data_IF_959004114730
#
_entry.id   IF_959004114730
#
_cell.length_a   1.000
_cell.length_b   1.000
_cell.length_c   1.000
_cell.angle_alpha   90.00
_cell.angle_beta   90.00
_cell.angle_gamma   90.00
#
_symmetry.space_group_name_H-M   'P 1'
#
loop_
_entity.id
_entity.type
_entity.pdbx_description
1 polymer ?
#
# COMPACT_ATOMS: atom_id res chain seq x y z
N UNK A 1 -4.92 -29.44 1.24
CA UNK A 1 -5.68 -28.42 -0.03
C UNK A 1 -5.36 -29.05 -1.46
N UNK A 2 -4.18 -28.46 -1.71
CA UNK A 2 -3.67 -28.97 -3.51
C UNK A 2 -4.13 -30.91 -3.52
N UNK A 3 -3.13 -30.92 -2.61
CA UNK A 3 -3.43 -32.75 -3.07
C UNK A 3 -5.06 -33.01 -3.05
N UNK A 4 -6.07 -32.44 -2.40
CA UNK A 4 -7.56 -32.70 -2.03
C UNK A 4 -8.49 -32.30 -3.74
N UNK A 5 -7.76 -31.14 -4.17
CA UNK A 5 -8.11 -30.02 -5.61
C UNK A 5 -7.66 -31.41 -6.63
N UNK A 6 -6.52 -31.87 -6.52
CA UNK A 6 -6.20 -32.69 -7.43
C UNK A 6 -6.74 -33.62 -8.00
N UNK A 7 -7.46 -34.38 -6.73
CA UNK A 7 -8.10 -35.69 -6.49
C UNK A 7 -9.19 -35.18 -7.05
N UNK A 8 -9.82 -34.15 -7.60
CA UNK A 8 -11.13 -33.87 -8.17
C UNK A 8 -12.15 -33.20 -7.28
N UNK A 9 -11.80 -32.96 -5.73
CA UNK A 9 -13.02 -33.12 -4.21
C UNK A 9 -13.17 -31.28 -4.54
N UNK A 10 -14.57 -30.93 -4.70
CA UNK A 10 -14.63 -30.14 -3.96
C UNK A 10 -14.56 -29.35 -2.71
N UNK A 11 -14.29 -28.06 -2.61
CA UNK A 11 -13.77 -27.50 -1.61
C UNK A 11 -14.76 -26.03 -1.52
N UNK A 12 -15.05 -25.62 -0.35
CA UNK A 12 -15.86 -24.54 -0.09
C UNK A 12 -14.80 -23.61 1.24
N UNK A 13 -14.11 -22.37 0.61
CA UNK A 13 -13.33 -21.77 1.50
C UNK A 13 -14.10 -20.57 2.11
N UNK A 14 -14.25 -20.24 3.02
CA UNK A 14 -14.32 -19.17 3.66
C UNK A 14 -13.41 -18.22 4.40
N UNK A 15 -13.21 -17.23 3.73
CA UNK A 15 -11.81 -16.34 4.06
C UNK A 15 -11.92 -15.01 4.38
N UNK A 16 -11.36 -13.90 4.67
CA UNK A 16 -10.74 -13.20 4.55
C UNK A 16 -9.91 -12.13 4.45
N UNK A 17 -8.71 -13.39 3.87
CA UNK A 17 -7.73 -13.25 3.14
C UNK A 17 -7.79 -13.44 1.46
N UNK A 18 -7.95 -12.53 1.01
CA UNK A 18 -8.32 -12.33 -0.71
C UNK A 18 -6.86 -13.02 -0.82
N UNK A 19 -5.72 -12.80 -0.99
CA UNK A 19 -4.71 -13.61 -1.50
C UNK A 19 -4.67 -15.10 -1.28
N UNK A 20 -5.51 -15.46 -0.18
CA UNK A 20 -5.28 -16.89 0.00
C UNK A 20 -6.87 -17.78 -0.93
N UNK A 21 -7.76 -16.56 -0.79
CA UNK A 21 -8.58 -16.75 -2.00
C UNK A 21 -8.59 -16.29 -3.47
N UNK A 22 -7.85 -15.81 -3.63
CA UNK A 22 -6.89 -15.70 -5.08
C UNK A 22 -6.55 -17.23 -5.73
N UNK A 23 -5.35 -17.35 -4.78
CA UNK A 23 -4.38 -18.35 -5.06
C UNK A 23 -5.00 -20.19 -4.63
N UNK A 24 -6.22 -20.41 -4.49
CA UNK A 24 -6.69 -21.35 -3.63
C UNK A 24 -8.34 -21.97 -4.69
N UNK A 25 -8.80 -20.48 -4.97
CA UNK A 25 -10.48 -20.71 -5.30
C UNK A 25 -10.68 -20.32 -7.14
N UNK A 26 -11.76 -20.88 -7.98
CA UNK A 26 -11.89 -21.23 -9.14
C UNK A 26 -13.01 -20.45 -8.99
N UNK A 27 -13.63 -20.25 -8.67
CA UNK A 27 -15.06 -19.28 -8.38
C UNK A 27 -14.67 -18.78 -6.77
N UNK A 28 -15.32 -17.58 -7.02
CA UNK A 28 -15.71 -16.79 -5.45
C UNK A 28 -17.05 -16.10 -5.65
N UNK A 29 -17.62 -16.19 -4.23
CA UNK A 29 -18.70 -15.34 -4.25
C UNK A 29 -18.46 -14.30 -3.09
N UNK A 30 -18.62 -13.35 -3.25
CA UNK A 30 -18.97 -12.04 -2.39
C UNK A 30 -20.32 -11.70 -2.01
N UNK A 31 -20.23 -11.91 -0.43
CA UNK A 31 -21.27 -11.66 0.40
C UNK A 31 -21.15 -10.36 1.48
N UNK A 32 -22.28 -9.77 1.45
CA UNK A 32 -22.12 -8.64 2.08
C UNK A 32 -23.73 -8.32 2.78
N UNK A 33 -23.54 -8.19 4.25
CA UNK A 33 -24.67 -8.30 5.37
C UNK A 33 -26.04 -9.59 4.43
N UNK A 34 -25.31 -10.80 4.30
CA UNK A 34 -26.17 -11.90 3.90
C UNK A 34 -26.33 -12.04 2.65
N UNK A 35 -26.38 -10.79 1.45
CA UNK A 35 -26.95 -11.12 0.16
C UNK A 35 -25.34 -11.01 -0.70
N UNK A 36 -25.78 -11.74 -1.39
CA UNK A 36 -24.80 -12.16 -2.43
C UNK A 36 -24.58 -11.04 -3.47
N UNK A 37 -23.46 -10.22 -3.79
CA UNK A 37 -23.39 -8.97 -4.14
C UNK A 37 -22.59 -9.34 -5.11
N UNK A 38 -21.68 -10.14 -5.80
CA UNK A 38 -20.53 -10.81 -6.91
C UNK A 38 -20.94 -12.16 -6.88
N UNK A 39 -20.69 -13.07 -8.19
CA UNK A 39 -19.77 -14.13 -7.88
C UNK A 39 -19.16 -14.11 -9.09
N UNK A 40 -17.97 -14.95 -9.53
CA UNK A 40 -17.21 -15.32 -10.70
C UNK A 40 -15.78 -15.51 -10.43
N UNK A 41 -15.15 -15.45 -11.31
CA UNK A 41 -13.57 -15.75 -11.42
C UNK A 41 -13.08 -15.03 -10.30
N UNK A 42 -12.46 -16.13 -9.64
CA UNK A 42 -11.52 -15.37 -8.37
C UNK A 42 -10.92 -14.21 -7.93
N UNK A 43 -10.25 -13.50 -9.41
CA UNK A 43 -9.45 -12.56 -9.50
C UNK A 43 -11.02 -11.42 -9.38
N UNK A 44 -11.49 -11.13 -10.56
CA UNK A 44 -12.53 -10.39 -10.60
C UNK A 44 -13.18 -10.44 -9.31
N UNK A 45 -13.55 -11.00 -8.58
CA UNK A 45 -14.49 -10.51 -7.89
C UNK A 45 -13.51 -10.04 -6.21
N UNK A 46 -12.65 -10.67 -6.19
CA UNK A 46 -11.55 -9.68 -5.32
C UNK A 46 -11.57 -8.17 -5.60
N UNK A 47 -11.22 -8.03 -6.95
CA UNK A 47 -11.00 -6.75 -7.42
C UNK A 47 -12.41 -6.17 -7.04
N UNK A 48 -13.78 -6.23 -7.41
CA UNK A 48 -14.74 -5.91 -7.26
C UNK A 48 -15.39 -5.61 -5.36
N UNK A 49 -14.70 -6.75 -4.90
CA UNK A 49 -14.75 -6.09 -3.39
C UNK A 49 -14.10 -5.46 -2.70
N UNK A 50 -12.53 -5.21 -3.47
CA UNK A 50 -11.79 -3.81 -3.02
C UNK A 50 -12.13 -2.85 -3.11
N UNK A 51 -12.72 -2.77 -4.35
CA UNK A 51 -13.20 -1.49 -4.55
C UNK A 51 -14.25 -0.54 -4.03
N UNK A 52 -15.32 -1.64 -3.71
CA UNK A 52 -16.02 -1.60 -3.12
C UNK A 52 -15.84 -0.91 -1.28
N UNK A 53 -14.83 -1.78 -0.43
CA UNK A 53 -14.93 -1.52 0.42
C UNK A 53 -13.94 -0.41 0.46
N UNK A 54 -12.71 0.11 -0.03
CA UNK A 54 -12.37 1.22 -0.18
C UNK A 54 -13.27 2.61 -0.89
N UNK A 55 -14.54 2.63 -1.56
CA UNK A 55 -15.22 3.34 -1.98
C UNK A 55 -16.35 3.76 -0.56
N UNK A 56 -16.83 2.24 0.42
CA UNK A 56 -17.09 2.72 1.91
C UNK A 56 -16.28 3.22 2.58
N UNK A 57 -15.11 3.03 2.88
CA UNK A 57 -14.09 3.85 3.85
C UNK A 57 -14.25 5.08 3.79
N UNK A 58 -13.93 5.29 2.07
CA UNK A 58 -13.82 6.92 1.40
C UNK A 58 -15.31 7.98 1.78
N UNK A 59 -16.46 7.05 1.90
CA UNK A 59 -17.96 7.80 2.02
C UNK A 59 -17.69 7.78 3.63
N UNK A 60 -17.62 7.10 4.61
CA UNK A 60 -17.08 6.95 5.73
C UNK A 60 -16.37 8.03 6.70
N UNK A 61 -15.61 8.52 5.66
CA UNK A 61 -14.80 9.47 6.36
C UNK A 61 -15.50 10.78 5.82
N UNK A 62 -15.60 11.32 4.69
CA UNK A 62 -16.22 12.16 4.23
C UNK A 62 -18.02 12.58 5.34
N UNK A 63 -18.10 11.87 6.07
CA UNK A 63 -19.28 11.39 6.74
C UNK A 63 -19.04 11.79 8.49
N UNK A 64 -17.42 11.82 8.42
CA UNK A 64 -17.09 11.86 9.82
C UNK A 64 -16.46 13.51 9.94
N UNK A 65 -16.09 14.09 8.66
CA UNK A 65 -15.19 14.92 8.94
C UNK A 65 -15.45 15.89 7.90
N UNK A 66 -16.55 17.01 8.65
CA UNK A 66 -17.65 17.89 7.74
C UNK A 66 -16.28 19.26 7.24
N UNK A 67 -15.11 19.43 6.72
CA UNK A 67 -14.91 20.27 5.94
C UNK A 67 -13.54 19.84 5.12
N UNK A 68 -13.42 20.42 4.07
CA UNK A 68 -12.21 20.63 3.44
C UNK A 68 -11.25 18.92 2.82
N UNK A 69 -12.00 19.20 1.64
CA UNK A 69 -11.29 18.05 0.55
C UNK A 69 -11.11 18.84 -0.33
N UNK A 70 -9.83 19.26 -0.73
CA UNK A 70 -9.03 20.20 -2.19
C UNK A 70 -9.27 18.64 -3.08
N UNK A 71 -10.68 18.72 -4.11
CA UNK A 71 -10.69 18.25 -4.71
C UNK A 71 -9.97 18.61 -6.40
N UNK A 72 -9.33 18.55 -6.53
CA UNK A 72 -8.94 18.76 -7.85
C UNK A 72 -9.06 17.61 -9.23
N UNK A 73 -10.00 17.64 -9.90
CA UNK A 73 -10.50 16.52 -10.72
C UNK A 73 -9.77 16.67 -12.07
N UNK A 74 -8.94 15.82 -12.51
CA UNK A 74 -8.61 15.12 -13.57
C UNK A 74 -8.84 13.95 -13.46
N UNK A 75 -9.60 13.18 -13.93
CA UNK A 75 -10.29 11.71 -13.97
C UNK A 75 -9.14 10.56 -14.45
N UNK A 76 -8.24 10.25 -13.79
CA UNK A 76 -7.70 8.74 -13.97
C UNK A 76 -7.21 8.32 -12.88
N UNK A 77 -7.83 7.46 -11.75
CA UNK A 77 -7.22 6.93 -10.32
C UNK A 77 -7.60 7.71 -9.49
N UNK A 78 -8.72 7.25 -8.66
CA UNK A 78 -8.65 8.39 -7.64
C UNK A 78 -7.62 7.97 -6.41
N UNK A 79 -6.95 8.59 -6.18
CA UNK A 79 -5.66 8.77 -4.99
C UNK A 79 -6.56 9.24 -3.74
N UNK A 80 -6.71 8.09 -2.99
CA UNK A 80 -7.07 8.40 -1.71
C UNK A 80 -6.05 8.93 -0.96
N UNK A 81 -6.22 10.32 -0.27
CA UNK A 81 -5.42 10.63 0.54
C UNK A 81 -5.89 10.81 2.11
N UNK A 82 -5.38 10.80 2.80
CA UNK A 82 -6.02 11.21 4.11
C UNK A 82 -4.61 11.73 5.40
N UNK A 83 -5.34 12.18 6.29
CA UNK A 83 -5.05 12.28 7.43
C UNK A 83 -4.92 13.95 7.94
N UNK A 84 -4.53 14.13 8.92
CA UNK A 84 -4.91 15.66 9.58
C UNK A 84 -3.68 16.66 9.33
N UNK A 85 -2.73 16.16 8.31
CA UNK A 85 -1.72 17.18 7.67
C UNK A 85 -0.67 17.22 7.85
N UNK A 86 0.10 17.04 9.52
CA UNK A 86 0.71 18.19 10.17
C UNK A 86 1.90 17.42 10.10
N UNK A 87 2.12 16.62 8.99
CA UNK A 87 3.36 16.03 8.46
C UNK A 87 2.80 15.22 7.30
N UNK A 88 3.77 15.26 6.13
CA UNK A 88 2.92 14.87 4.99
C UNK A 88 4.08 14.43 3.90
N UNK A 89 3.90 13.41 3.30
CA UNK A 89 4.89 12.86 2.67
C UNK A 89 4.42 13.69 1.11
N UNK A 90 5.39 14.28 0.13
CA UNK A 90 5.66 15.25 -0.83
C UNK A 90 6.00 14.27 -1.68
N UNK A 91 6.60 13.79 -1.81
CA UNK A 91 7.51 13.30 -2.72
C UNK A 91 8.28 11.85 -2.26
N UNK A 92 8.31 10.66 -3.71
CA UNK A 92 9.06 9.91 -3.34
C UNK A 92 9.99 9.48 -4.59
N UNK A 93 11.34 9.04 -4.07
CA UNK A 93 12.29 9.05 -4.66
C UNK A 93 13.08 7.53 -4.60
N UNK A 94 13.08 6.59 -6.26
CA UNK A 94 13.73 5.54 -6.19
C UNK A 94 15.01 5.17 -6.77
N UNK A 95 16.36 5.10 -5.17
CA UNK A 95 17.32 5.68 -5.90
C UNK A 95 18.63 4.04 -5.43
N UNK A 96 19.61 4.11 -6.12
CA UNK A 96 20.42 2.61 -6.07
C UNK A 96 21.40 2.82 -4.72
N UNK A 97 22.32 1.59 -4.51
CA UNK A 97 22.41 1.78 -3.43
C UNK A 97 24.02 2.75 -3.20
N UNK A 98 24.28 3.64 -4.38
CA UNK A 98 24.92 4.68 -3.92
C UNK A 98 23.96 5.87 -3.80
N UNK A 99 22.95 5.88 -3.68
CA UNK A 99 21.50 7.04 -3.20
C UNK A 99 21.95 7.79 -4.61
N UNK A 100 21.70 6.84 -5.88
CA UNK A 100 21.56 7.98 -7.08
C UNK A 100 20.55 7.87 -7.91
N UNK A 101 19.75 8.40 -8.53
CA UNK A 101 18.47 8.44 -8.83
C UNK A 101 18.13 7.01 -9.61
N UNK A 102 17.30 6.54 -9.55
CA UNK A 102 17.53 5.04 -10.15
C UNK A 102 15.73 4.90 -10.38
N UNK A 103 15.28 5.20 -11.36
CA UNK A 103 13.66 5.08 -11.75
C UNK A 103 13.35 3.84 -12.42
N UNK A 104 14.50 3.01 -12.72
CA UNK A 104 13.92 1.69 -13.67
C UNK A 104 15.07 0.31 -12.14
N UNK A 105 14.56 0.37 -11.13
CA UNK A 105 15.74 -0.66 -10.28
C UNK A 105 15.42 -2.05 -10.97
N UNK A 106 16.33 -2.94 -11.15
CA UNK A 106 16.50 -4.03 -11.25
C UNK A 106 16.74 -4.81 -10.23
N UNK A 107 15.47 -6.19 -10.27
CA UNK A 107 16.19 -7.37 -9.46
C UNK A 107 17.67 -8.05 -9.35
N UNK A 108 17.34 -8.29 -7.82
CA UNK A 108 18.89 -8.95 -7.25
C UNK A 108 19.92 -7.62 -6.78
N UNK A 109 19.64 -6.17 -7.49
CA UNK A 109 20.61 -5.03 -6.99
C UNK A 109 19.56 -4.10 -5.77
N UNK A 110 20.37 -3.10 -5.18
CA UNK A 110 19.93 -2.40 -4.19
C UNK A 110 19.19 -1.72 -4.05
N UNK A 111 18.35 -1.31 -3.67
CA UNK A 111 16.93 -0.11 -3.96
C UNK A 111 17.06 0.91 -2.42
N UNK A 112 16.84 1.90 -3.40
CA UNK A 112 16.39 2.52 -1.94
C UNK A 112 15.16 3.51 -1.97
N UNK A 113 13.89 3.02 -1.14
CA UNK A 113 12.71 4.48 -1.88
C UNK A 113 13.14 5.06 -0.09
N UNK A 114 13.35 6.69 -0.88
CA UNK A 114 13.26 7.92 0.13
C UNK A 114 11.80 8.86 0.03
N UNK A 115 11.44 8.66 0.93
CA UNK A 115 10.35 9.55 1.07
C UNK A 115 10.41 10.97 1.82
N UNK A 116 10.28 11.68 0.67
CA UNK A 116 10.41 13.40 1.42
C UNK A 116 9.48 13.85 1.91
N UNK A 117 9.12 14.12 3.24
CA UNK A 117 8.46 14.88 4.05
C UNK A 117 8.44 16.49 4.01
N UNK A 118 7.00 17.13 4.85
CA UNK A 118 7.15 18.44 5.17
C UNK A 118 5.97 18.64 6.16
N UNK A 119 6.68 18.78 7.35
CA UNK A 119 6.28 19.13 9.05
C UNK A 119 5.99 20.80 8.83
N UNK A 120 4.86 20.94 9.27
CA UNK A 120 3.81 22.10 9.25
C UNK A 120 3.85 22.62 10.71
N UNK A 121 3.90 21.48 11.72
CA UNK A 121 4.25 21.18 13.35
C UNK A 121 5.34 20.53 13.72
N UNK A 122 4.99 20.62 14.87
CA UNK A 122 6.41 19.70 16.02
C UNK A 122 5.63 18.31 16.04
N UNK A 123 5.92 17.33 15.51
CA UNK A 123 5.41 15.79 15.67
C UNK A 123 6.24 14.77 15.92
N UNK A 124 5.81 13.93 17.40
CA UNK A 124 6.60 13.41 18.21
C UNK A 124 6.47 12.10 17.87
N UNK A 125 7.58 11.60 17.82
CA UNK A 125 7.76 10.23 17.16
C UNK A 125 6.91 9.55 16.22
N UNK A 126 6.97 10.16 15.00
CA UNK A 126 5.69 9.49 14.22
C UNK A 126 6.54 8.35 13.29
N UNK A 127 5.71 7.56 13.23
CA UNK A 127 5.99 6.35 12.87
C UNK A 127 5.58 6.20 10.87
N UNK A 128 6.56 6.17 9.98
CA UNK A 128 6.84 6.31 8.44
C UNK A 128 6.95 4.68 8.16
N UNK A 129 6.02 4.65 6.95
CA UNK A 129 5.32 3.04 6.41
C UNK A 129 5.63 3.60 5.46
N UNK A 130 4.98 2.09 4.59
CA UNK A 130 5.12 2.08 3.08
C UNK A 130 4.11 0.91 2.64
N UNK A 131 3.13 0.38 2.08
CA UNK A 131 2.73 -0.38 1.69
C UNK A 131 2.96 -0.95 0.11
N UNK A 132 3.47 -2.01 -0.65
CA UNK A 132 4.25 -2.45 -1.65
C UNK A 132 3.10 -3.78 -2.19
N UNK A 133 2.43 -3.10 -3.14
CA UNK A 133 1.30 -4.13 -3.86
C UNK A 133 2.14 -4.32 -5.29
N UNK A 134 1.79 -5.99 -6.20
CA UNK A 134 2.01 -5.93 -7.43
C UNK A 134 0.72 -5.57 -7.85
N UNK A 135 0.80 -4.93 -9.56
CA UNK A 135 -0.07 -4.23 -10.13
C UNK A 135 -1.55 -5.13 -9.86
N UNK A 136 -1.43 -6.38 -9.92
CA UNK A 136 -2.37 -7.26 -9.93
C UNK A 136 -3.26 -7.08 -8.20
N UNK A 137 -2.32 -6.07 -7.87
CA UNK A 137 -3.35 -5.67 -6.25
C UNK A 137 -2.99 -6.90 -5.41
N UNK A 138 -1.85 -7.46 -5.37
CA UNK A 138 -1.59 -8.62 -4.33
C UNK A 138 -0.81 -7.74 -3.34
N UNK A 139 -0.81 -7.45 -2.44
CA UNK A 139 0.04 -6.99 -1.05
C UNK A 139 1.23 -7.86 -0.74
N UNK A 140 2.55 -7.22 -0.82
CA UNK A 140 3.42 -8.13 -0.84
C UNK A 140 4.71 -7.81 0.76
N UNK A 141 4.15 -6.37 1.09
CA UNK A 141 5.17 -6.32 1.70
C UNK A 141 4.56 -4.70 2.59
N UNK A 142 4.73 -4.67 3.87
CA UNK A 142 4.29 -3.37 5.06
C UNK A 142 5.25 -3.03 5.81
N UNK A 143 6.68 -2.53 5.12
CA UNK A 143 7.92 -1.99 6.37
C UNK A 143 7.44 -0.99 6.63
N UNK A 144 7.91 -0.68 8.13
CA UNK A 144 7.65 0.31 8.52
C UNK A 144 8.78 1.18 9.62
N UNK A 145 9.04 2.12 10.15
CA UNK A 145 9.75 2.61 10.56
C UNK A 145 9.94 1.80 12.41
N UNK A 146 8.40 1.68 13.01
CA UNK A 146 8.59 0.95 14.12
C UNK A 146 9.23 0.11 14.16
N UNK A 147 8.96 -0.93 13.40
CA UNK A 147 9.40 -3.08 13.54
C UNK A 147 11.09 -3.04 13.67
N UNK A 148 11.49 -1.46 12.87
CA UNK A 148 13.09 -1.64 12.72
C UNK A 148 13.80 -1.11 14.20
N UNK A 149 12.60 -0.78 15.41
CA UNK A 149 13.16 -0.70 16.79
C UNK A 149 13.36 1.15 16.33
N UNK A 150 13.97 1.73 14.77
CA UNK A 150 14.16 3.31 14.60
C UNK A 150 13.07 4.03 15.65
N UNK A 151 13.43 4.85 16.87
CA UNK A 151 12.88 6.14 17.31
C UNK A 151 13.30 6.97 16.36
N UNK A 152 11.97 7.76 15.69
CA UNK A 152 11.73 8.82 15.04
C UNK A 152 11.85 10.00 15.69
N UNK A 153 12.30 9.94 16.81
CA UNK A 153 12.53 11.34 17.70
C UNK A 153 11.32 12.45 17.37
N UNK A 154 11.56 13.39 18.16
CA UNK A 154 10.73 14.52 17.50
C UNK A 154 11.09 14.86 16.16
N UNK A 155 10.41 15.07 15.27
CA UNK A 155 10.40 16.06 14.11
C UNK A 155 9.50 17.64 14.24
N UNK A 156 10.59 18.61 14.09
CA UNK A 156 10.10 19.89 14.00
C UNK A 156 9.72 20.32 12.89
N UNK A 157 8.76 21.62 12.28
CA UNK A 157 8.81 22.34 11.47
C UNK A 157 9.66 21.96 10.37
N UNK A 158 9.34 22.00 8.89
CA UNK A 158 10.33 21.94 7.76
C UNK A 158 10.32 20.80 6.89
N UNK A 159 11.16 20.32 6.15
CA UNK A 159 11.59 19.01 5.31
C UNK A 159 12.74 18.32 5.69
N UNK A 160 12.35 17.25 5.38
CA UNK A 160 12.97 15.89 5.78
C UNK A 160 13.14 14.59 4.83
N UNK A 161 13.88 13.44 5.30
CA UNK A 161 13.72 12.51 4.33
C UNK A 161 13.66 11.46 5.24
N UNK A 162 13.07 9.90 4.44
CA UNK A 162 13.13 8.81 5.45
C UNK A 162 13.74 8.05 4.30
N UNK A 163 14.63 6.75 4.67
CA UNK A 163 15.21 5.89 3.67
C UNK A 163 14.63 4.81 4.12
N UNK A 164 14.25 4.05 2.92
CA UNK A 164 13.84 2.40 3.38
C UNK A 164 15.18 1.63 2.23
N UNK A 165 15.76 0.95 3.22
CA UNK A 165 16.73 0.43 2.21
C UNK A 165 16.37 -1.27 2.00
N UNK A 166 16.67 -1.75 0.73
CA UNK A 166 16.66 -2.77 0.26
C UNK A 166 18.40 -2.70 -0.36
N UNK A 167 19.05 -3.75 0.77
CA UNK A 167 20.69 -4.14 0.22
C UNK A 167 19.90 -4.95 -1.21
N UNK A 168 19.19 -5.69 -1.32
CA UNK A 168 19.08 -6.78 -2.33
C UNK A 168 17.26 -6.93 -2.61
N UNK A 169 17.14 -6.53 -4.10
CA UNK A 169 15.48 -6.53 -4.48
C UNK A 169 15.03 -7.47 -4.57
N UNK A 170 14.67 -8.16 -3.76
CA UNK A 170 14.11 -9.34 -4.08
C UNK A 170 12.79 -10.13 -5.03
N UNK A 171 12.38 -8.72 -5.01
CA UNK A 171 11.37 -8.62 -6.33
C UNK A 171 11.33 -9.02 -8.26
N UNK A 172 10.48 -9.64 -8.35
CA UNK A 172 10.25 -10.10 -9.83
C UNK A 172 10.25 -8.88 -10.69
N UNK A 173 10.59 -8.87 -11.80
CA UNK A 173 10.35 -7.65 -12.88
C UNK A 173 8.54 -7.70 -12.90
N UNK A 174 8.55 -6.53 -13.27
CA UNK A 174 7.17 -6.03 -13.31
C UNK A 174 7.00 -5.02 -12.85
N UNK A 175 5.37 -4.54 -12.48
CA UNK A 175 4.59 -3.76 -11.75
C UNK A 175 4.10 -3.20 -10.72
N UNK A 176 4.79 -2.31 -10.00
CA UNK A 176 3.70 -2.41 -8.33
C UNK A 176 3.71 -0.84 -7.92
N UNK A 177 2.74 -1.09 -7.06
CA UNK A 177 2.11 0.05 -6.64
C UNK A 177 2.58 0.35 -5.14
N UNK A 178 2.92 1.70 -4.90
CA UNK A 178 3.29 1.80 -3.57
C UNK A 178 2.26 3.04 -2.55
N UNK A 179 2.12 2.43 -1.95
CA UNK A 179 1.18 3.62 -0.58
C UNK A 179 2.00 3.56 0.22
N UNK A 180 2.19 5.24 0.98
CA UNK A 180 2.99 5.60 2.09
C UNK A 180 1.82 6.09 3.34
N UNK A 181 2.72 5.54 4.69
CA UNK A 181 1.69 6.80 5.62
C UNK A 181 2.93 6.95 6.41
N UNK A 182 1.80 8.17 7.43
CA UNK A 182 2.84 8.77 8.34
C UNK A 182 1.43 8.37 10.01
N UNK A 183 1.68 7.88 10.34
CA UNK A 183 0.69 7.96 11.73
C UNK A 183 1.77 8.07 13.48
N UNK A 184 1.12 8.45 14.06
CA UNK A 184 1.52 7.95 15.74
C UNK A 184 1.88 6.80 15.87
N UNK A 185 2.52 6.18 17.04
CA UNK A 185 3.18 4.90 17.61
C UNK A 185 2.29 4.10 17.29
N UNK A 186 1.28 4.72 18.29
CA UNK A 186 -0.17 3.90 18.48
C UNK A 186 -0.99 3.47 17.01
N UNK A 187 -0.71 4.16 15.99
CA UNK A 187 -1.80 4.54 14.95
C UNK A 187 -3.09 4.40 14.57
N UNK A 188 -3.22 5.00 16.07
CA UNK A 188 -4.86 5.48 16.40
C UNK A 188 -4.71 7.24 15.51
N UNK A 189 -3.61 7.48 15.34
CA UNK A 189 -4.12 8.89 14.49
C UNK A 189 -3.20 9.07 13.03
N UNK A 190 -3.54 9.46 12.42
CA UNK A 190 -3.22 9.50 10.93
C UNK A 190 -2.67 10.99 10.40
N UNK A 191 -1.27 10.91 10.27
CA UNK A 191 -1.05 12.51 10.09
C UNK A 191 -0.87 11.77 8.53
N UNK A 192 -0.53 11.39 7.74
CA UNK A 192 -1.01 11.18 6.14
C UNK A 192 -0.76 9.75 5.76
N UNK A 193 -1.84 9.86 4.94
CA UNK A 193 -1.82 8.43 4.30
C UNK A 193 -2.32 8.10 2.91
N UNK A 194 -1.42 7.79 1.86
CA UNK A 194 -1.49 8.21 0.48
C UNK A 194 -1.55 6.26 -0.24
N UNK A 195 -2.91 6.14 -0.63
CA UNK A 195 -3.12 5.27 -1.32
C UNK A 195 -2.71 4.70 -2.05
N UNK A 196 -2.07 3.98 -2.59
CA UNK A 196 -1.49 3.11 -4.18
C UNK A 196 -0.93 4.71 -5.41
N UNK A 197 -0.22 5.77 -4.36
CA UNK A 197 -0.31 6.73 -5.21
C UNK A 197 1.15 6.98 -5.80
N UNK A 198 2.25 5.82 -5.60
CA UNK A 198 3.16 5.76 -6.55
C UNK A 198 3.44 4.49 -7.23
N UNK A 199 3.74 4.43 -8.60
CA UNK A 199 4.01 3.70 -9.57
C UNK A 199 5.70 2.94 -9.34
N UNK A 200 6.07 1.84 -9.15
CA UNK A 200 7.64 1.27 -9.08
C UNK A 200 7.81 0.23 -10.00
N UNK A 201 8.72 0.56 -11.29
CA UNK A 201 8.35 -0.38 -12.16
C UNK A 201 9.90 -1.24 -12.07
N UNK A 202 9.87 -2.70 -11.68
CA UNK A 202 11.51 -3.32 -11.54
C UNK A 202 11.20 -3.68 -13.03
N UNK A 203 12.63 -4.18 -13.33
CA UNK A 203 13.58 -4.75 -14.52
C UNK A 203 13.93 -6.31 -14.04
N UNK A 204 14.32 -6.49 -15.19
CA UNK A 204 15.04 -8.20 -14.63
C UNK A 204 16.59 -7.85 -14.46
N UNK A 205 16.95 -8.27 -13.28
CA UNK A 205 18.34 -8.17 -13.06
C UNK A 205 19.21 -8.87 -14.29
N UNK A 206 20.71 -8.04 -14.06
CA UNK A 206 21.47 -8.46 -15.05
C UNK A 206 22.21 -9.44 -14.77
N UNK A 207 22.14 -11.17 -15.22
CA UNK A 207 22.62 -12.15 -15.14
C UNK A 207 24.27 -11.98 -15.44
#
# INVERSE_FOLDING_TARGET
LYELRRAGTTIVLVSHSLPLVEGLCDEVGWLDHGNLMEAGEATEVCWSYLDAVNAAEAEKIRDEDGDQIHTDTSLTEIEVRRGSGEIRIFHVDYLDGQRLANPLPSSGNALVIRLWYEAESTVTDPVFAMKLHHATGVHLASPNSALQHLQTNTIGPGRGYVDFVMEELTLLSGDYLLSTSITDRDRMHVHDAWERSHSLRIVPGSS
#
